data_IF_712121261301
#
_entry.id   IF_712121261301
#
_cell.length_a   1.000
_cell.length_b   1.000
_cell.length_c   1.000
_cell.angle_alpha   90.00
_cell.angle_beta   90.00
_cell.angle_gamma   90.00
#
_symmetry.space_group_name_H-M   'P 1'
#
loop_
_entity.id
_entity.type
_entity.pdbx_description
1 polymer ?
#
# COMPACT_ATOMS: atom_id res chain seq x y z
N UNK A 1 10.20 -13.49 7.52
CA UNK A 1 9.03 -12.57 7.40
C UNK A 1 9.20 -10.65 7.24
N UNK A 2 8.91 -9.92 6.67
CA UNK A 2 9.15 -8.48 6.54
C UNK A 2 8.69 -7.90 6.82
N UNK A 3 8.56 -7.39 8.08
CA UNK A 3 7.18 -6.31 8.40
C UNK A 3 7.39 -5.29 8.44
N UNK A 4 6.57 -4.40 8.02
CA UNK A 4 6.39 -2.75 7.77
C UNK A 4 5.03 -2.40 8.30
N UNK A 5 5.00 -1.08 8.69
CA UNK A 5 4.22 0.02 8.58
C UNK A 5 3.83 0.89 7.70
N UNK A 6 2.48 1.33 7.64
CA UNK A 6 2.20 3.01 7.16
C UNK A 6 2.77 4.16 7.76
N UNK A 7 3.08 4.63 7.40
CA UNK A 7 2.53 6.33 8.16
C UNK A 7 1.26 6.69 8.16
N UNK A 8 0.26 6.21 7.69
CA UNK A 8 -0.29 6.80 8.24
C UNK A 8 -1.06 6.61 9.63
N UNK A 9 -0.86 5.33 10.05
CA UNK A 9 -0.99 4.95 11.94
C UNK A 9 -0.04 5.93 12.86
N UNK A 10 0.85 6.94 12.39
CA UNK A 10 1.90 7.39 13.34
C UNK A 10 1.50 9.29 12.63
N UNK A 11 0.13 9.80 12.67
CA UNK A 11 0.07 10.68 11.50
C UNK A 11 1.04 12.29 12.41
N UNK A 12 1.17 11.97 14.28
CA UNK A 12 1.93 12.94 14.74
C UNK A 12 3.80 12.83 14.30
N UNK A 13 3.95 11.59 14.18
CA UNK A 13 5.65 11.11 13.99
C UNK A 13 6.08 11.97 12.78
N UNK A 14 7.84 12.72 13.13
CA UNK A 14 8.36 13.08 11.66
C UNK A 14 8.80 11.90 11.38
N UNK A 15 9.86 11.83 10.30
CA UNK A 15 9.93 10.87 9.67
C UNK A 15 11.07 10.35 10.29
N UNK A 16 11.93 11.28 11.05
CA UNK A 16 13.29 10.60 11.82
C UNK A 16 12.64 9.19 12.72
N UNK A 17 11.85 10.00 13.58
CA UNK A 17 10.95 8.95 14.86
C UNK A 17 10.42 7.80 13.99
N UNK A 18 9.51 7.84 12.91
CA UNK A 18 9.03 6.77 12.43
C UNK A 18 10.19 5.56 11.94
N UNK A 19 11.29 6.37 11.33
CA UNK A 19 12.15 5.28 11.10
C UNK A 19 12.83 4.54 12.48
N UNK A 20 13.16 5.69 13.33
CA UNK A 20 14.00 4.92 14.59
C UNK A 20 13.17 3.99 15.40
N UNK A 21 11.73 4.14 15.87
CA UNK A 21 10.91 3.28 16.28
C UNK A 21 10.66 2.47 15.59
N UNK A 22 10.45 2.18 14.19
CA UNK A 22 10.52 0.94 12.87
C UNK A 22 12.06 0.25 13.22
N UNK A 23 12.90 0.88 13.22
CA UNK A 23 14.48 0.02 13.78
C UNK A 23 14.17 -0.52 15.25
N UNK A 24 13.76 -0.15 16.32
CA UNK A 24 13.38 -0.45 17.66
C UNK A 24 12.49 -1.86 18.01
N UNK A 25 11.60 -1.53 17.14
CA UNK A 25 10.49 -2.19 16.90
C UNK A 25 10.57 -3.86 16.05
N UNK A 26 12.07 -3.61 15.39
CA UNK A 26 12.78 -5.06 14.53
C UNK A 26 11.25 -4.67 13.22
N UNK A 27 10.87 -3.90 12.98
CA UNK A 27 10.59 -3.36 11.30
C UNK A 27 11.29 -3.64 10.39
N UNK A 28 11.46 -3.84 9.39
CA UNK A 28 11.96 -4.12 7.86
C UNK A 28 11.89 -3.12 6.79
N UNK A 29 10.60 -2.53 6.82
CA UNK A 29 10.72 -1.01 6.37
C UNK A 29 9.45 -0.59 6.79
N UNK A 30 9.16 0.65 6.40
CA UNK A 30 7.89 1.80 6.16
C UNK A 30 7.55 2.18 4.64
N UNK A 31 6.20 1.97 4.77
CA UNK A 31 5.30 2.71 3.88
C UNK A 31 5.37 3.89 4.24
N UNK A 32 5.49 5.20 3.26
CA UNK A 32 5.34 6.24 3.58
C UNK A 32 4.16 6.67 2.71
N UNK A 33 3.29 7.26 3.12
CA UNK A 33 1.82 7.69 2.91
C UNK A 33 1.56 9.21 3.73
N UNK A 34 2.28 9.83 3.68
CA UNK A 34 2.63 11.39 3.89
C UNK A 34 3.21 11.03 5.17
N UNK A 35 3.67 12.53 6.04
CA UNK A 35 4.21 13.18 7.03
C UNK A 35 4.04 14.15 7.27
N UNK A 36 3.44 14.26 8.43
CA UNK A 36 2.88 15.20 9.39
C UNK A 36 1.80 15.25 8.34
N UNK A 37 1.17 16.94 7.90
CA UNK A 37 0.46 17.42 6.90
C UNK A 37 0.50 16.85 5.45
N UNK A 38 1.60 17.04 5.72
CA UNK A 38 2.25 16.68 3.75
C UNK A 38 2.17 15.33 3.15
N UNK A 39 1.00 15.52 2.09
CA UNK A 39 0.89 13.80 1.74
C UNK A 39 1.49 13.53 -0.06
N UNK A 40 1.77 14.70 -0.50
CA UNK A 40 2.74 15.03 -2.02
C UNK A 40 4.01 14.43 -1.52
N UNK A 41 4.40 12.65 -2.15
CA UNK A 41 5.48 12.49 -1.51
C UNK A 41 6.52 13.18 -2.36
N UNK A 42 6.63 13.63 -3.46
CA UNK A 42 7.64 15.01 -3.66
C UNK A 42 7.86 15.94 -2.83
N UNK A 43 7.01 16.56 -1.77
CA UNK A 43 7.19 17.56 -0.92
C UNK A 43 7.77 17.42 0.31
N UNK A 44 7.32 16.28 0.42
CA UNK A 44 7.92 15.44 1.76
C UNK A 44 9.61 16.18 2.20
N UNK A 45 10.13 16.75 2.96
CA UNK A 45 11.08 17.07 3.57
C UNK A 45 11.89 15.62 4.02
N UNK A 46 12.07 14.90 3.75
CA UNK A 46 13.13 13.54 3.89
C UNK A 46 13.23 13.18 2.98
N UNK A 47 12.75 13.95 1.04
CA UNK A 47 12.89 13.34 0.15
C UNK A 47 13.32 14.60 -0.48
N UNK A 48 13.22 15.71 -0.19
CA UNK A 48 14.24 16.46 -1.18
C UNK A 48 15.82 16.47 -1.25
N UNK A 49 16.25 17.22 -2.31
CA UNK A 49 17.09 17.15 -2.81
C UNK A 49 18.33 17.39 -1.96
N UNK A 50 18.25 18.00 -1.01
CA UNK A 50 19.21 18.55 0.28
C UNK A 50 19.46 17.42 1.25
N UNK A 51 18.05 16.69 1.73
CA UNK A 51 18.41 15.98 2.52
C UNK A 51 17.95 14.04 2.52
N UNK A 52 18.07 14.20 1.03
CA UNK A 52 18.90 13.19 0.34
C UNK A 52 19.70 11.84 1.16
N UNK A 53 20.42 12.76 1.12
CA UNK A 53 21.99 11.86 1.80
C UNK A 53 22.02 11.65 3.18
N UNK A 54 20.86 12.21 4.13
CA UNK A 54 21.13 12.23 5.50
C UNK A 54 19.42 11.13 5.85
N UNK A 55 18.73 11.18 4.69
CA UNK A 55 17.67 10.08 5.03
C UNK A 55 18.48 8.77 4.66
N UNK A 56 19.02 8.19 3.67
CA UNK A 56 19.69 7.18 3.29
C UNK A 56 20.57 6.89 4.68
N UNK A 57 21.66 7.81 5.20
CA UNK A 57 22.04 7.27 6.26
C UNK A 57 21.53 6.45 7.38
N UNK A 58 20.38 7.68 7.74
CA UNK A 58 19.05 7.46 8.79
C UNK A 58 18.52 6.00 8.81
N UNK A 59 18.01 5.80 7.44
CA UNK A 59 17.13 4.34 7.37
C UNK A 59 18.20 3.66 7.22
N UNK A 60 19.94 3.44 7.04
CA UNK A 60 20.61 2.68 6.88
C UNK A 60 21.09 2.24 8.39
N UNK A 61 21.45 3.09 8.95
CA UNK A 61 21.50 2.99 10.33
C UNK A 61 20.51 2.18 11.01
N UNK A 62 19.43 2.37 11.03
CA UNK A 62 18.17 1.82 11.74
C UNK A 62 18.26 0.22 11.28
N UNK A 63 18.39 -0.18 9.83
CA UNK A 63 18.39 -1.42 9.24
C UNK A 63 16.82 -1.20 8.64
N UNK A 64 16.46 -0.07 8.20
CA UNK A 64 15.19 0.12 8.05
C UNK A 64 15.14 0.49 6.13
N UNK A 65 14.02 0.37 5.32
CA UNK A 65 13.95 0.59 3.99
C UNK A 65 12.62 1.35 3.89
N UNK A 66 12.06 2.36 2.56
CA UNK A 66 11.19 2.64 3.01
C UNK A 66 10.87 1.55 1.01
N UNK A 67 9.84 0.89 1.99
CA UNK A 67 9.45 -0.16 1.29
C UNK A 67 8.01 0.19 -0.05
N UNK A 68 7.32 0.93 0.09
CA UNK A 68 6.42 1.42 -0.79
C UNK A 68 6.41 3.28 -0.53
N UNK A 69 5.74 4.10 -1.65
CA UNK A 69 5.22 4.92 -1.23
C UNK A 69 3.82 5.21 -2.05
N UNK A 70 2.99 5.77 -1.13
CA UNK A 70 1.79 6.25 -1.16
C UNK A 70 1.29 7.66 -1.63
N UNK A 71 0.88 6.95 -3.16
CA UNK A 71 -0.16 9.00 -3.45
C UNK A 71 -1.22 9.47 -3.26
N UNK A 72 -1.86 10.01 -3.62
CA UNK A 72 -3.09 10.76 -3.92
C UNK A 72 -3.37 9.91 -5.44
N UNK A 73 -2.87 9.79 -6.20
CA UNK A 73 -3.05 9.43 -7.73
C UNK A 73 -4.69 8.18 -7.57
N UNK A 74 -5.49 8.75 -8.41
CA UNK A 74 -6.42 8.09 -8.56
C UNK A 74 -7.14 8.21 -10.26
N UNK A 75 -7.17 7.39 -10.86
CA UNK A 75 -7.65 6.89 -12.09
C UNK A 75 -9.19 6.98 -12.36
N UNK A 76 -10.03 7.40 -11.62
CA UNK A 76 -11.53 7.12 -11.32
C UNK A 76 -11.86 8.58 -11.83
N UNK A 77 -11.47 9.13 -12.50
CA UNK A 77 -12.34 10.51 -13.10
C UNK A 77 -11.20 11.26 -14.11
N UNK A 78 -11.64 10.94 -15.44
CA UNK A 78 -10.92 11.64 -16.55
C UNK A 78 -10.57 13.17 -16.32
N UNK A 79 -11.43 13.52 -15.90
CA UNK A 79 -10.84 15.21 -15.47
C UNK A 79 -9.61 14.95 -14.63
N UNK A 80 -9.42 14.22 -13.61
CA UNK A 80 -8.29 14.33 -12.64
C UNK A 80 -7.10 13.56 -13.30
N UNK A 81 -7.13 12.26 -14.49
CA UNK A 81 -6.09 12.16 -14.96
C UNK A 81 -4.90 12.91 -15.09
N UNK A 82 -5.24 14.58 -16.09
CA UNK A 82 -3.82 15.03 -15.93
C UNK A 82 -3.12 15.05 -14.72
N UNK A 83 -3.85 15.53 -13.33
CA UNK A 83 -3.23 15.67 -12.34
C UNK A 83 -2.32 14.62 -11.88
N UNK A 84 -3.30 13.56 -11.77
CA UNK A 84 -2.94 12.07 -11.23
C UNK A 84 -1.49 11.61 -12.01
N UNK A 85 -1.11 11.85 -12.95
CA UNK A 85 -0.56 11.38 -14.01
C UNK A 85 0.75 12.47 -13.26
N UNK A 86 0.64 13.89 -13.56
CA UNK A 86 1.75 14.80 -12.94
C UNK A 86 2.51 14.61 -11.81
N UNK A 87 1.80 14.02 -10.51
CA UNK A 87 1.75 13.73 -9.24
C UNK A 87 2.55 12.37 -9.30
N UNK A 88 2.08 10.82 -10.04
CA UNK A 88 2.57 10.00 -10.27
C UNK A 88 4.30 10.08 -10.66
N UNK A 89 4.31 10.69 -11.61
CA UNK A 89 5.48 10.99 -12.55
C UNK A 89 6.48 11.72 -11.49
N UNK A 90 6.11 12.45 -11.05
CA UNK A 90 6.96 13.30 -9.70
C UNK A 90 7.26 12.21 -8.64
N UNK A 91 6.45 11.79 -8.15
CA UNK A 91 6.67 10.46 -7.15
C UNK A 91 7.81 9.20 -7.48
N UNK A 92 7.46 8.90 -9.32
CA UNK A 92 8.20 7.93 -9.50
C UNK A 92 9.73 8.16 -9.44
N UNK A 93 10.04 9.85 -9.98
CA UNK A 93 11.07 10.32 -9.78
C UNK A 93 11.46 10.33 -8.47
N UNK A 94 11.22 10.67 -7.44
CA UNK A 94 11.62 10.42 -6.17
C UNK A 94 11.56 9.05 -5.83
N UNK A 95 10.97 8.02 -6.17
CA UNK A 95 11.02 6.65 -5.22
C UNK A 95 12.35 6.81 -6.44
N UNK A 96 12.76 6.35 -7.64
CA UNK A 96 13.72 6.37 -8.17
C UNK A 96 14.66 6.68 -7.40
N UNK A 97 15.26 7.89 -7.07
CA UNK A 97 16.49 8.79 -6.21
C UNK A 97 16.78 7.93 -5.44
N UNK A 98 15.28 8.04 -4.27
CA UNK A 98 15.81 7.18 -2.74
C UNK A 98 15.52 5.96 -3.08
N UNK A 99 15.49 5.22 -3.81
CA UNK A 99 15.37 3.53 -4.19
C UNK A 99 14.62 2.68 -3.25
N UNK A 100 12.87 3.55 -3.43
CA UNK A 100 11.69 2.58 -3.23
C UNK A 100 11.17 2.00 -4.11
N UNK A 101 11.18 0.80 -4.24
CA UNK A 101 10.98 -0.18 -5.19
C UNK A 101 9.30 0.18 -5.87
N UNK A 102 8.35 0.57 -4.94
CA UNK A 102 6.64 0.16 -4.74
C UNK A 102 6.04 2.14 -5.03
N UNK A 103 5.74 2.18 -5.84
CA UNK A 103 4.67 3.33 -6.26
C UNK A 103 2.97 2.75 -5.89
N UNK A 104 2.35 3.55 -5.07
CA UNK A 104 0.82 2.64 -4.71
C UNK A 104 -0.28 4.34 -5.36
N UNK A 105 -0.87 3.70 -6.27
CA UNK A 105 -2.02 4.57 -6.73
C UNK A 105 -3.55 3.68 -6.58
N UNK A 106 -4.28 4.59 -7.13
CA UNK A 106 -5.91 3.97 -6.99
C UNK A 106 -6.94 4.03 -8.18
N UNK A 107 -7.47 2.65 -8.08
CA UNK A 107 -8.41 2.99 -9.06
C UNK A 107 -9.93 3.61 -8.19
N UNK A 108 -10.02 3.75 -7.11
CA UNK A 108 -11.40 3.66 -6.32
C UNK A 108 -12.40 3.47 -6.77
N UNK A 109 -13.56 4.50 -6.89
CA UNK A 109 -15.16 3.85 -7.29
C UNK A 109 -15.19 4.39 -8.91
N UNK A 110 -16.18 3.63 -9.21
CA UNK A 110 -17.10 3.42 -10.05
C UNK A 110 -17.70 4.54 -10.83
N UNK A 111 -17.89 5.77 -11.08
CA UNK A 111 -18.84 6.20 -11.16
C UNK A 111 -20.24 5.90 -11.72
N UNK A 112 -21.91 7.21 -10.74
CA UNK A 112 -22.80 5.94 -10.38
C UNK A 112 -23.31 6.12 -12.19
N UNK A 113 -23.77 5.25 -12.65
CA UNK A 113 -24.40 5.30 -14.08
C UNK A 113 -23.46 4.59 -15.29
N UNK A 114 -21.79 4.84 -14.65
CA UNK A 114 -21.06 4.06 -15.75
C UNK A 114 -20.83 2.60 -15.99
N UNK A 115 -20.45 2.07 -17.13
CA UNK A 115 -20.17 1.06 -17.17
C UNK A 115 -18.68 0.25 -16.25
N UNK A 116 -18.48 -0.95 -16.02
CA UNK A 116 -17.77 -1.37 -15.38
C UNK A 116 -16.19 -1.48 -15.93
N UNK A 117 -16.85 -1.87 -17.39
CA UNK A 117 -15.95 -2.24 -18.25
C UNK A 117 -14.85 -0.75 -19.09
N UNK A 118 -15.87 0.56 -18.94
CA UNK A 118 -15.14 1.70 -18.84
C UNK A 118 -14.44 2.27 -17.97
N UNK A 119 -14.79 1.95 -16.83
CA UNK A 119 -14.17 2.38 -15.64
C UNK A 119 -12.85 1.79 -15.90
N UNK A 120 -12.87 0.21 -15.77
CA UNK A 120 -11.03 -0.70 -16.14
C UNK A 120 -10.75 -0.24 -16.96
N UNK A 121 -11.65 0.36 -18.29
CA UNK A 121 -9.87 0.60 -19.50
C UNK A 121 -9.68 1.96 -19.29
N UNK A 122 -10.24 3.39 -18.53
CA UNK A 122 -9.70 4.36 -17.91
C UNK A 122 -8.68 4.62 -16.44
N UNK A 123 -9.03 3.33 -16.03
CA UNK A 123 -8.04 3.04 -14.64
C UNK A 123 -6.39 2.63 -15.76
N UNK A 124 -7.08 1.00 -16.29
CA UNK A 124 -5.59 0.80 -16.90
C UNK A 124 -4.83 1.50 -17.65
N UNK A 125 -5.29 2.72 -18.79
CA UNK A 125 -5.01 3.63 -19.62
C UNK A 125 -4.46 4.62 -18.88
N UNK A 126 -4.60 5.10 -17.84
CA UNK A 126 -4.16 5.84 -16.69
C UNK A 126 -2.85 5.22 -16.47
N UNK A 127 -2.65 4.09 -15.57
CA UNK A 127 -2.06 3.13 -15.09
C UNK A 127 -0.63 2.82 -16.40
N UNK A 128 -1.18 2.63 -17.44
CA UNK A 128 -0.23 2.47 -18.81
C UNK A 128 0.54 3.65 -18.73
N UNK A 129 0.37 4.91 -19.18
CA UNK A 129 0.80 6.06 -18.95
C UNK A 129 1.61 5.96 -17.70
N UNK A 130 1.85 5.82 -16.65
CA UNK A 130 2.28 6.03 -15.38
C UNK A 130 3.21 4.42 -15.14
N UNK A 131 3.84 3.47 -15.66
CA UNK A 131 4.43 2.41 -15.97
C UNK A 131 5.20 2.77 -17.30
N UNK A 132 4.46 3.29 -18.34
CA UNK A 132 5.33 3.63 -19.36
C UNK A 132 6.85 4.47 -19.09
N UNK A 133 6.73 5.30 -17.92
CA UNK A 133 7.16 6.64 -17.24
C UNK A 133 7.95 5.58 -16.55
N UNK A 134 7.62 4.91 -15.51
CA UNK A 134 8.46 4.68 -14.27
C UNK A 134 9.31 3.82 -15.26
N UNK A 135 8.94 2.89 -15.99
CA UNK A 135 9.83 1.98 -17.12
C UNK A 135 11.11 2.57 -17.60
N UNK A 136 10.76 3.83 -18.41
CA UNK A 136 11.68 4.42 -18.78
C UNK A 136 12.62 5.47 -17.98
N UNK A 137 12.23 5.44 -16.73
CA UNK A 137 13.02 6.19 -16.16
C UNK A 137 13.57 5.43 -14.63
N UNK A 138 13.32 4.38 -14.50
CA UNK A 138 13.52 3.87 -13.06
C UNK A 138 13.41 2.29 -12.98
N UNK A 139 12.54 1.87 -13.80
CA UNK A 139 12.03 0.42 -13.34
C UNK A 139 11.73 0.78 -11.92
N UNK A 140 10.87 1.83 -11.11
CA UNK A 140 9.85 1.76 -9.75
C UNK A 140 8.66 0.68 -10.57
N UNK A 141 7.94 0.01 -9.47
CA UNK A 141 7.11 -0.33 -10.13
C UNK A 141 5.61 0.30 -9.53
N UNK A 142 4.76 0.14 -10.09
CA UNK A 142 3.60 1.14 -10.38
C UNK A 142 2.17 0.05 -9.61
N UNK A 143 2.30 0.13 -8.46
CA UNK A 143 0.88 -0.73 -7.84
C UNK A 143 -0.22 -0.28 -7.82
N UNK A 144 -1.53 -0.77 -8.36
CA UNK A 144 -2.97 -0.87 -7.94
C UNK A 144 -3.03 -0.80 -6.69
N UNK A 145 -3.71 -0.26 -5.76
CA UNK A 145 -4.57 -0.83 -4.79
C UNK A 145 -5.31 -1.69 -4.93
N UNK A 146 -5.81 -2.68 -4.25
CA UNK A 146 -6.99 -3.07 -4.33
C UNK A 146 -7.90 -2.19 -3.13
N UNK A 147 -8.94 -1.62 -3.84
CA UNK A 147 -9.42 -0.26 -3.02
C UNK A 147 -10.55 -0.31 -3.83
N UNK A 148 -11.85 0.05 -2.87
CA UNK A 148 -13.54 0.69 -3.39
C UNK A 148 -13.46 0.07 -4.59
N UNK A 149 -14.09 0.18 -5.94
CA UNK A 149 -14.84 -0.99 -6.91
C UNK A 149 -13.99 -1.63 -7.33
N UNK A 150 -12.39 -1.62 -7.44
CA UNK A 150 -11.77 -2.10 -7.70
C UNK A 150 -11.07 -3.34 -6.56
N UNK A 151 -11.66 -4.03 -6.22
CA UNK A 151 -11.81 -4.94 -5.32
C UNK A 151 -11.90 -6.51 -5.34
N UNK A 152 -12.51 -6.74 -6.33
CA UNK A 152 -12.94 -7.94 -7.16
C UNK A 152 -11.75 -8.66 -8.03
N UNK A 153 -11.26 -10.01 -8.16
CA UNK A 153 -10.96 -10.57 -8.84
C UNK A 153 -11.43 -9.98 -10.29
N UNK A 154 -12.53 -10.21 -10.59
CA UNK A 154 -12.83 -9.66 -11.87
C UNK A 154 -12.18 -8.50 -12.63
N UNK A 155 -12.03 -7.39 -12.05
CA UNK A 155 -11.76 -6.13 -12.45
C UNK A 155 -10.58 -6.22 -12.12
N UNK A 156 -10.04 -6.61 -11.44
CA UNK A 156 -8.09 -6.75 -10.94
C UNK A 156 -8.03 -7.24 -12.30
N UNK A 157 -8.23 -8.69 -12.52
CA UNK A 157 -7.79 -9.54 -13.78
C UNK A 157 -8.04 -8.55 -14.90
N UNK A 158 -9.48 -7.87 -14.99
CA UNK A 158 -9.40 -7.15 -16.44
C UNK A 158 -8.49 -6.07 -16.67
N UNK A 159 -8.17 -5.78 -15.81
CA UNK A 159 -7.35 -3.95 -15.38
C UNK A 159 -5.51 -4.97 -15.52
N UNK A 160 -5.38 -6.18 -15.18
CA UNK A 160 -4.48 -6.92 -15.52
C UNK A 160 -3.77 -7.12 -17.02
N UNK A 161 -5.21 -7.83 -17.69
CA UNK A 161 -5.24 -8.06 -18.46
C UNK A 161 -4.59 -6.92 -19.55
N UNK A 162 -4.62 -5.78 -19.49
CA UNK A 162 -4.64 -4.43 -20.43
C UNK A 162 -3.50 -4.22 -19.88
N UNK A 163 -2.68 -4.31 -19.14
CA UNK A 163 -1.38 -4.25 -18.32
C UNK A 163 -0.39 -5.29 -18.80
N UNK A 164 -0.83 -6.33 -19.56
CA UNK A 164 0.14 -7.78 -19.95
C UNK A 164 1.80 -6.88 -20.53
N UNK A 165 2.10 -6.29 -20.99
CA UNK A 165 2.58 -5.53 -21.52
C UNK A 165 3.64 -4.50 -20.98
N UNK A 166 3.08 -4.12 -19.13
CA UNK A 166 4.13 -3.44 -18.49
C UNK A 166 4.34 -4.27 -17.31
N UNK A 167 5.88 -4.74 -17.17
CA UNK A 167 6.24 -5.34 -16.56
C UNK A 167 6.43 -4.53 -14.82
N UNK A 168 6.17 -3.64 -14.94
CA UNK A 168 6.47 -2.78 -13.75
C UNK A 168 4.86 -2.44 -13.53
N UNK A 169 3.83 -2.93 -13.43
CA UNK A 169 2.82 -3.29 -13.11
C UNK A 169 2.90 -4.38 -11.85
N UNK A 170 1.78 -4.02 -10.89
CA UNK A 170 1.37 -4.78 -9.75
C UNK A 170 0.60 -4.69 -8.93
N UNK A 171 0.15 -5.30 -8.15
CA UNK A 171 -0.86 -4.92 -7.46
C UNK A 171 0.05 -4.64 -5.76
N UNK A 172 -1.30 -4.06 -5.04
CA UNK A 172 -0.99 -4.02 -3.43
C UNK A 172 -2.11 -4.53 -3.07
N UNK A 173 -2.19 -5.66 -2.16
CA UNK A 173 -3.15 -6.49 -1.64
C UNK A 173 -3.73 -5.95 -0.10
N UNK A 174 -4.52 -4.80 -0.31
CA UNK A 174 -5.69 -4.73 0.57
C UNK A 174 -6.40 -6.06 1.09
N UNK A 175 -6.27 -6.71 2.49
CA UNK A 175 -6.94 -7.68 2.90
C UNK A 175 -8.24 -7.43 3.42
N UNK A 176 -8.82 -5.95 3.69
CA UNK A 176 -9.68 -5.88 4.39
C UNK A 176 -11.19 -5.47 3.23
N UNK A 177 -10.08 -4.86 1.97
CA UNK A 177 -10.86 -4.35 0.81
C UNK A 177 -11.56 -5.46 0.38
N UNK A 178 -10.57 -6.38 -0.31
CA UNK A 178 -10.94 -7.82 -0.93
C UNK A 178 -12.26 -8.64 -0.29
N UNK A 179 -11.73 -8.52 1.23
CA UNK A 179 -12.92 -9.48 2.09
C UNK A 179 -14.28 -8.39 2.11
N UNK A 180 -14.09 -7.11 2.23
CA UNK A 180 -15.48 -6.14 1.76
C UNK A 180 -16.11 -6.59 0.35
N UNK A 181 -15.19 -7.03 -0.71
CA UNK A 181 -15.51 -7.12 -1.94
C UNK A 181 -16.63 -8.50 -1.92
N UNK A 182 -15.96 -9.53 -1.26
CA UNK A 182 -15.83 -11.16 -1.85
C UNK A 182 -15.83 -11.82 -0.16
N UNK A 183 -16.46 -11.67 0.92
CA UNK A 183 -16.01 -12.28 2.20
C UNK A 183 -16.23 -13.64 2.30
N UNK A 184 -14.99 -14.30 2.99
CA UNK A 184 -14.55 -15.56 3.10
C UNK A 184 -14.39 -16.17 1.47
N UNK A 185 -14.13 -15.64 0.74
CA UNK A 185 -12.96 -15.47 -0.68
C UNK A 185 -11.17 -15.48 -0.34
N UNK A 186 -11.40 -14.77 0.91
CA UNK A 186 -10.02 -14.14 0.58
C UNK A 186 -8.48 -15.10 0.35
N UNK A 187 -8.65 -16.13 0.20
CA UNK A 187 -7.71 -17.26 -0.02
C UNK A 187 -7.54 -17.27 -1.62
N UNK A 188 -9.29 -17.58 -2.01
CA UNK A 188 -9.70 -17.70 -3.41
C UNK A 188 -8.86 -16.54 -4.64
N UNK A 189 -9.21 -15.38 -3.62
CA UNK A 189 -8.72 -13.97 -4.31
C UNK A 189 -6.89 -14.01 -4.47
N UNK A 190 -6.49 -14.19 -3.56
CA UNK A 190 -4.94 -14.54 -3.45
C UNK A 190 -4.74 -15.67 -4.44
N UNK A 191 -4.71 -16.90 -4.77
CA UNK A 191 -4.72 -17.34 -5.37
C UNK A 191 -5.01 -16.95 -7.18
N UNK A 192 -5.79 -16.39 -7.50
CA UNK A 192 -6.29 -15.97 -8.64
C UNK A 192 -5.23 -14.59 -8.78
N UNK A 193 -4.80 -13.74 -7.79
CA UNK A 193 -4.27 -13.03 -8.41
C UNK A 193 -2.46 -12.88 -7.87
N UNK A 194 -2.10 -14.15 -7.36
CA UNK A 194 -1.13 -14.00 -6.95
C UNK A 194 0.24 -13.28 -7.45
N UNK A 195 0.35 -14.25 -8.85
CA UNK A 195 1.49 -13.13 -9.34
C UNK A 195 1.82 -12.32 -9.73
N UNK A 196 0.16 -11.14 -9.40
CA UNK A 196 0.48 -9.77 -9.61
C UNK A 196 0.69 -9.15 -7.84
N UNK A 197 0.46 -9.89 -6.78
CA UNK A 197 0.87 -9.22 -5.72
C UNK A 197 2.44 -9.07 -5.11
N UNK A 198 2.30 -7.99 -4.98
CA UNK A 198 3.60 -7.43 -4.82
C UNK A 198 4.04 -6.81 -3.16
N UNK A 199 2.95 -6.47 -3.06
CA UNK A 199 2.60 -5.72 -1.71
C UNK A 199 1.74 -5.79 -1.02
N UNK A 200 1.69 -6.29 0.41
CA UNK A 200 0.29 -6.50 1.40
C UNK A 200 -0.44 -5.50 2.45
N UNK A 201 -1.07 -4.93 2.33
CA UNK A 201 -1.41 -4.31 3.94
C UNK A 201 -2.19 -5.40 4.51
N UNK A 202 -1.72 -5.47 5.84
CA UNK A 202 -2.36 -5.75 7.04
C UNK A 202 -2.92 -5.16 7.81
N UNK A 203 -4.57 -5.48 7.56
CA UNK A 203 -5.41 -4.89 8.59
C UNK A 203 -6.42 -5.48 9.16
N UNK A 204 -7.07 -5.19 10.06
CA UNK A 204 -8.27 -5.90 10.93
C UNK A 204 -9.46 -5.57 11.26
N UNK A 205 -10.63 -6.06 11.31
CA UNK A 205 -11.77 -5.40 11.52
C UNK A 205 -12.62 -6.07 11.97
N UNK A 206 -13.50 -5.62 13.60
CA UNK A 206 -14.97 -6.33 13.32
C UNK A 206 -16.21 -5.54 13.02
N UNK A 207 -17.46 -6.09 13.15
CA UNK A 207 -18.53 -5.58 12.85
C UNK A 207 -19.31 -5.06 14.35
N UNK A 208 -19.13 -3.57 14.13
CA UNK A 208 -19.77 -3.20 15.44
C UNK A 208 -21.61 -2.26 14.93
N UNK A 209 -22.49 -2.57 15.39
CA UNK A 209 -23.89 -1.38 14.99
C UNK A 209 -23.87 -1.90 13.77
N UNK A 210 -23.34 -2.82 12.82
CA UNK A 210 -23.89 -2.87 11.62
C UNK A 210 -22.52 -2.18 10.32
N UNK A 211 -21.77 -1.54 11.10
CA UNK A 211 -20.26 -1.48 10.37
C UNK A 211 -19.01 -1.69 10.56
N UNK A 212 -18.28 -1.40 9.69
CA UNK A 212 -16.96 -2.12 9.91
C UNK A 212 -16.24 -1.06 11.11
N UNK A 213 -15.57 -1.59 11.82
CA UNK A 213 -14.68 -0.43 12.63
C UNK A 213 -13.21 -1.68 12.97
N UNK A 214 -11.96 -0.95 12.60
CA UNK A 214 -10.45 -1.32 13.00
C UNK A 214 -10.41 -1.76 14.01
N UNK A 215 -9.97 -2.66 14.05
CA UNK A 215 -9.15 -3.26 15.60
C UNK A 215 -7.83 -3.70 14.87
N UNK A 216 -6.81 -3.79 16.04
CA UNK A 216 -5.53 -4.74 15.79
C UNK A 216 -5.90 -6.28 15.34
N UNK A 217 -4.93 -6.56 14.70
CA UNK A 217 -4.79 -7.82 13.86
C UNK A 217 -4.90 -9.15 15.29
N UNK A 218 -6.05 -10.16 14.65
CA UNK A 218 -6.17 -10.95 15.61
C UNK A 218 -7.80 -10.21 16.75
N UNK A 219 -7.99 -9.16 16.70
CA UNK A 219 -9.05 -8.88 17.82
C UNK A 219 -10.57 -8.35 16.67
N UNK A 220 -10.46 -9.24 15.36
CA UNK A 220 -11.10 -8.94 14.37
C UNK A 220 -11.89 -9.94 13.70
N UNK A 221 -12.37 -9.95 12.58
CA UNK A 221 -12.89 -11.41 12.10
C UNK A 221 -12.35 -11.50 10.49
N UNK A 222 -11.26 -10.39 10.77
CA UNK A 222 -10.63 -11.22 8.84
C UNK A 222 -9.72 -12.36 9.57
N UNK A 223 -9.53 -13.27 8.01
CA UNK A 223 -8.50 -14.32 8.34
C UNK A 223 -7.08 -14.06 8.05
N UNK A 224 -6.71 -13.10 8.66
CA UNK A 224 -5.35 -12.49 8.43
C UNK A 224 -4.41 -14.01 8.48
N UNK A 225 -4.33 -14.40 9.99
CA UNK A 225 -3.34 -15.74 10.28
C UNK A 225 -3.43 -16.52 9.07
N UNK A 226 -4.29 -16.97 8.35
CA UNK A 226 -4.71 -17.67 7.28
C UNK A 226 -3.94 -17.10 6.05
N UNK A 227 -4.14 -16.37 5.56
CA UNK A 227 -4.20 -15.21 4.86
C UNK A 227 -2.19 -15.19 4.99
N UNK A 228 -1.46 -14.91 6.00
CA UNK A 228 -0.27 -14.49 5.96
C UNK A 228 0.34 -16.39 6.35
N UNK A 229 -0.03 -16.77 6.42
CA UNK A 229 0.58 -18.74 6.45
C UNK A 229 0.27 -18.94 4.74
N UNK A 230 -0.34 -18.27 4.10
CA UNK A 230 -0.59 -18.89 2.64
C UNK A 230 0.81 -18.40 2.12
N UNK A 231 0.55 -16.88 2.08
CA UNK A 231 1.73 -16.37 2.05
C UNK A 231 3.44 -16.41 2.17
N UNK A 232 3.15 -17.12 3.30
CA UNK A 232 4.75 -17.43 3.34
C UNK A 232 4.87 -18.53 3.26
N UNK A 233 3.86 -19.63 3.29
CA UNK A 233 4.26 -20.96 2.31
C UNK A 233 4.59 -21.06 0.68
N UNK A 234 4.09 -20.05 0.45
CA UNK A 234 4.23 -19.64 -1.35
C UNK A 234 5.52 -19.22 -1.65
N UNK A 235 6.57 -19.03 -0.09
CA UNK A 235 7.16 -17.73 -0.22
C UNK A 235 7.50 -16.63 -0.66
N UNK A 236 6.84 -15.72 -0.38
CA UNK A 236 6.24 -14.34 -0.56
C UNK A 236 7.21 -13.60 0.05
N UNK A 237 8.20 -12.98 -0.44
CA UNK A 237 9.23 -12.25 0.05
C UNK A 237 9.21 -10.62 0.19
N UNK A 238 7.74 -10.41 -0.70
CA UNK A 238 7.75 -8.90 -0.02
C UNK A 238 7.33 -8.35 1.88
N UNK A 239 6.89 -6.87 1.66
CA UNK A 239 6.15 -6.47 2.64
C UNK A 239 4.52 -7.06 3.07
N UNK A 240 4.77 -7.13 4.82
CA UNK A 240 3.32 -7.15 5.19
C UNK A 240 3.44 -6.09 6.27
N UNK A 241 2.60 -5.29 5.28
CA UNK A 241 2.52 -3.26 6.12
C UNK A 241 1.09 -3.43 7.21
N UNK A 242 1.68 -3.06 7.78
CA UNK A 242 0.85 -2.45 8.89
C UNK A 242 -0.04 -1.25 8.51
N UNK A 243 -1.35 -1.23 7.86
CA UNK A 243 -2.11 -0.05 7.10
C UNK A 243 -3.07 0.36 8.60
N UNK A 244 -2.28 0.87 9.88
CA UNK A 244 -3.51 1.48 10.38
C UNK A 244 -4.07 2.69 10.63
N UNK A 245 -4.71 3.33 10.13
CA UNK A 245 -5.47 4.41 9.90
C UNK A 245 -5.79 5.59 10.34
N UNK A 246 -4.74 5.96 11.82
CA UNK A 246 -5.06 6.77 12.91
C UNK A 246 -5.48 8.00 12.35
N UNK A 247 -4.40 8.32 10.76
CA UNK A 247 -4.56 9.76 10.14
C UNK A 247 -6.05 10.19 9.79
N UNK A 248 -7.00 8.76 9.44
CA UNK A 248 -8.10 9.00 9.27
C UNK A 248 -9.25 8.88 10.35
N UNK A 249 -9.01 7.61 11.31
CA UNK A 249 -9.41 7.38 12.32
C UNK A 249 -8.65 8.04 14.19
N UNK A 250 -8.82 9.14 14.23
CA UNK A 250 -7.97 9.55 15.65
C UNK A 250 -8.62 8.64 16.33
N UNK A 251 -10.13 7.92 16.76
CA UNK A 251 -10.07 7.32 18.03
C UNK A 251 -9.22 5.94 18.16
N UNK A 252 -8.55 5.33 16.94
CA UNK A 252 -7.72 4.41 17.07
C UNK A 252 -6.60 4.47 17.89
N UNK A 253 -6.01 3.50 18.51
CA UNK A 253 -5.22 3.40 19.51
C UNK A 253 -4.15 3.90 18.78
N UNK A 254 -3.08 4.44 20.03
CA UNK A 254 -1.74 5.90 19.43
C UNK A 254 -0.76 4.22 18.97
N UNK A 255 0.11 4.77 18.11
CA UNK A 255 1.21 4.02 17.24
C UNK A 255 2.10 3.32 18.22
N UNK A 256 2.27 3.96 18.90
CA UNK A 256 2.84 3.72 20.32
C UNK A 256 2.41 2.03 20.82
N UNK A 257 1.18 2.23 21.27
CA UNK A 257 0.38 0.50 21.23
C UNK A 257 0.11 -0.58 20.51
N UNK A 258 -0.28 0.22 19.07
CA UNK A 258 -0.84 -0.36 17.79
C UNK A 258 0.57 -1.14 17.49
N UNK A 259 1.71 -0.84 17.00
CA UNK A 259 2.65 -1.08 16.19
C UNK A 259 3.75 -1.93 17.40
N UNK A 260 4.02 -1.97 18.59
CA UNK A 260 4.39 -3.41 19.22
C UNK A 260 3.47 -4.61 19.31
N UNK A 261 2.66 -4.17 19.24
CA UNK A 261 1.01 -5.04 19.11
C UNK A 261 1.34 -6.10 18.11
N UNK A 262 0.82 -5.10 16.94
CA UNK A 262 1.38 -5.70 15.39
C UNK A 262 2.46 -6.49 15.16
N UNK A 263 3.44 -6.20 15.49
CA UNK A 263 5.06 -7.23 15.40
C UNK A 263 4.92 -7.88 15.77
N UNK A 264 4.09 -7.82 17.35
CA UNK A 264 4.25 -9.27 18.47
C UNK A 264 3.22 -10.12 18.10
N UNK A 265 2.30 -9.61 17.61
CA UNK A 265 0.97 -10.66 17.05
C UNK A 265 1.81 -11.24 15.77
N UNK A 266 2.04 -10.32 14.81
CA UNK A 266 2.83 -11.17 13.36
C UNK A 266 3.92 -12.34 13.52
N UNK A 267 4.96 -12.04 14.65
CA UNK A 267 5.75 -12.70 14.69
C UNK A 267 5.72 -14.34 15.74
N UNK A 268 4.46 -14.27 15.86
CA UNK A 268 3.93 -14.99 16.78
C UNK A 268 2.87 -16.01 15.49
N UNK A 269 2.61 -15.94 14.34
CA UNK A 269 2.16 -16.56 13.09
C UNK A 269 3.51 -17.64 12.91
N UNK A 270 3.23 -18.78 13.04
CA UNK A 270 4.05 -20.00 12.67
C UNK A 270 4.52 -20.23 11.17
N UNK A 271 5.78 -20.16 10.67
CA UNK A 271 6.13 -20.35 9.28
C UNK A 271 5.54 -21.91 8.56
#
# INVERSE_FOLDING_TARGET
MKLAFSTLGCPSWNFEKAVEEAGKLGFAGIEVRGIGRELDTAKLPCFLPENRARTRRLLKKAGVSVCCAGTSCAFDDDAKIPRALAEGRTAVDVCARMGIPFLRVFGNGIPAGERPETAVRRVAGGIARLCAYAESASGVGVLLEVHGDFNTVERLSAVAELLRGHPSFGLLWDIQHSHAGAPGSDLAFYRSLKPLIRHVHIKDCRRENGKEVLCLPGEGGLPVREIVRELLKDGYGGYFSFEWEKRWHPELEEPETAFPRYAEWMRGIPE
#
